data_IF_297179221528
#
_entry.id   IF_297179221528
#
_cell.length_a   1.000
_cell.length_b   1.000
_cell.length_c   1.000
_cell.angle_alpha   90.00
_cell.angle_beta   90.00
_cell.angle_gamma   90.00
#
_symmetry.space_group_name_H-M   'P 1'
#
loop_
_entity.id
_entity.type
_entity.pdbx_description
1 polymer ?
#
# COMPACT_ATOMS: atom_id res chain seq x y z
N UNK A 1 -4.29 7.36 -21.85
CA UNK A 1 -3.63 6.85 -21.99
C UNK A 1 -1.98 7.05 -22.35
N UNK A 2 -0.89 7.29 -21.41
CA UNK A 2 0.32 7.84 -21.76
C UNK A 2 1.11 6.61 -22.27
N UNK A 3 1.70 6.50 -24.15
CA UNK A 3 2.39 5.91 -24.66
C UNK A 3 4.00 5.96 -24.44
N UNK A 4 4.27 6.80 -23.49
CA UNK A 4 5.59 6.71 -22.55
C UNK A 4 5.85 5.96 -21.18
N UNK A 5 4.59 5.90 -20.85
CA UNK A 5 4.71 5.08 -19.63
C UNK A 5 3.62 3.87 -19.82
N UNK A 6 4.56 2.66 -19.96
CA UNK A 6 3.82 1.52 -19.77
C UNK A 6 3.17 0.85 -18.40
N UNK A 7 2.67 1.49 -17.30
CA UNK A 7 2.19 1.50 -16.22
C UNK A 7 0.81 2.36 -16.29
N UNK A 8 0.94 2.88 -17.19
CA UNK A 8 -0.31 4.04 -17.37
C UNK A 8 -1.83 3.31 -17.86
N UNK A 9 -2.95 3.64 -17.24
CA UNK A 9 -4.01 3.13 -17.16
C UNK A 9 -4.66 4.11 -17.69
N UNK A 10 -5.94 4.39 -19.24
CA UNK A 10 -7.04 4.93 -19.36
C UNK A 10 -7.91 4.78 -18.23
N UNK A 11 -8.18 5.63 -16.88
CA UNK A 11 -9.70 5.32 -16.58
C UNK A 11 -10.13 6.99 -16.34
N UNK A 12 -11.27 6.81 -16.45
CA UNK A 12 -11.99 8.13 -16.46
C UNK A 12 -12.59 8.04 -15.26
N UNK A 13 -12.54 9.15 -14.49
CA UNK A 13 -12.62 9.87 -13.07
C UNK A 13 -14.31 10.11 -13.78
N UNK A 14 -14.69 9.95 -12.50
CA UNK A 14 -16.36 10.27 -12.50
C UNK A 14 -16.39 11.59 -11.95
N UNK A 15 -17.84 12.27 -11.91
CA UNK A 15 -17.37 13.70 -11.62
C UNK A 15 -17.85 13.34 -9.75
N UNK A 16 -16.33 13.96 -9.65
CA UNK A 16 -16.66 14.12 -8.12
C UNK A 16 -17.68 14.51 -7.15
N UNK A 17 -18.12 15.60 -7.75
CA UNK A 17 -19.15 16.76 -6.95
C UNK A 17 -20.42 15.68 -7.01
N UNK A 18 -20.50 14.97 -7.96
CA UNK A 18 -21.87 13.68 -8.49
C UNK A 18 -22.62 13.00 -7.05
N UNK A 19 -21.83 12.88 -6.24
CA UNK A 19 -21.79 11.33 -5.31
C UNK A 19 -22.61 12.60 -3.79
N UNK A 20 -23.36 11.46 -3.85
CA UNK A 20 -24.38 11.74 -2.65
C UNK A 20 -24.22 10.95 -1.39
N UNK A 21 -23.21 12.05 -0.21
CA UNK A 21 -23.00 10.92 0.62
C UNK A 21 -23.92 10.63 1.57
N UNK A 22 -25.03 10.62 1.79
CA UNK A 22 -26.48 9.60 2.18
C UNK A 22 -26.40 8.44 2.20
N UNK A 23 -25.46 8.17 0.75
CA UNK A 23 -25.69 6.67 -0.08
C UNK A 23 -24.33 6.05 0.42
N UNK A 24 -23.35 6.59 0.77
CA UNK A 24 -22.05 6.41 1.38
C UNK A 24 -21.88 5.24 2.47
N UNK A 25 -21.68 4.20 2.42
CA UNK A 25 -21.25 3.24 3.95
C UNK A 25 -19.83 3.49 4.35
N UNK A 26 -19.67 4.19 5.19
CA UNK A 26 -18.22 4.05 5.52
C UNK A 26 -17.47 3.88 6.41
N UNK A 27 -17.21 2.37 7.00
CA UNK A 27 -16.45 1.85 7.85
C UNK A 27 -15.04 2.51 8.41
N UNK A 28 -15.47 2.62 9.88
CA UNK A 28 -14.39 2.96 10.59
C UNK A 28 -13.70 1.76 11.21
N UNK A 29 -12.06 1.75 11.72
CA UNK A 29 -11.35 0.75 11.80
C UNK A 29 -11.40 1.23 13.28
N UNK A 30 -11.23 0.25 14.48
CA UNK A 30 -10.68 0.14 15.53
C UNK A 30 -9.87 1.78 16.32
N UNK A 31 -8.96 1.89 15.42
CA UNK A 31 -7.77 2.97 15.74
C UNK A 31 -8.40 4.26 15.14
N UNK A 32 -9.73 4.39 14.58
CA UNK A 32 -10.02 5.09 13.86
C UNK A 32 -10.10 6.82 14.41
N UNK A 33 -9.95 7.79 14.75
CA UNK A 33 -9.88 8.83 14.78
C UNK A 33 -11.46 9.13 15.55
N UNK A 34 -12.20 9.54 16.54
CA UNK A 34 -13.12 9.69 16.60
C UNK A 34 -14.19 10.69 16.19
N UNK A 35 -13.27 11.78 16.61
CA UNK A 35 -13.83 13.22 15.61
C UNK A 35 -13.94 13.41 14.40
N UNK A 36 -13.00 12.20 13.59
CA UNK A 36 -13.31 12.58 12.10
C UNK A 36 -14.31 11.53 11.64
N UNK A 37 -14.67 10.39 12.69
CA UNK A 37 -16.07 9.45 12.63
C UNK A 37 -17.58 10.62 13.07
N UNK A 38 -17.19 11.27 13.69
CA UNK A 38 -18.04 12.18 14.43
C UNK A 38 -18.81 13.49 13.13
N UNK A 39 -17.49 13.83 12.75
CA UNK A 39 -17.70 14.88 11.53
C UNK A 39 -18.19 14.43 10.54
N UNK A 40 -17.96 12.79 9.95
CA UNK A 40 -18.88 12.61 8.62
C UNK A 40 -20.13 12.08 9.13
N UNK A 41 -20.67 11.80 10.33
CA UNK A 41 -21.59 11.05 10.56
C UNK A 41 -22.44 12.33 10.65
N UNK A 42 -22.07 13.82 11.28
CA UNK A 42 -22.81 14.32 10.79
C UNK A 42 -23.21 15.18 9.83
N UNK A 43 -22.28 14.79 8.39
CA UNK A 43 -22.71 15.04 6.86
C UNK A 43 -23.60 14.29 6.66
N UNK A 44 -24.14 13.23 7.21
CA UNK A 44 -24.98 12.30 6.75
C UNK A 44 -24.44 11.04 6.34
N UNK A 45 -22.88 10.85 6.29
CA UNK A 45 -22.55 9.90 5.57
C UNK A 45 -23.27 8.37 6.99
N UNK A 46 -23.20 7.31 6.03
CA UNK A 46 -23.66 6.21 7.63
C UNK A 46 -22.08 5.32 7.81
N UNK A 47 -21.45 5.87 9.00
CA UNK A 47 -20.70 5.33 9.18
C UNK A 47 -20.51 3.99 10.50
N UNK A 48 -20.12 2.96 9.84
CA UNK A 48 -20.24 1.60 10.65
C UNK A 48 -19.04 1.06 10.98
N UNK A 49 -18.91 0.65 12.22
CA UNK A 49 -17.69 -0.37 12.63
C UNK A 49 -17.50 -1.22 11.35
N UNK A 50 -15.62 -1.28 11.36
CA UNK A 50 -15.25 -2.16 10.47
C UNK A 50 -13.88 -2.85 11.13
N UNK A 51 -14.26 -4.20 9.79
CA UNK A 51 -12.46 -4.74 10.28
C UNK A 51 -11.68 -5.22 8.95
N UNK A 52 -10.79 -4.68 8.98
CA UNK A 52 -9.63 -5.25 7.75
C UNK A 52 -9.15 -6.67 8.12
N UNK A 53 -9.80 -7.79 7.82
CA UNK A 53 -9.12 -8.95 7.95
C UNK A 53 -8.45 -9.51 6.92
N UNK A 54 -6.98 -10.23 6.96
CA UNK A 54 -6.20 -10.71 6.47
C UNK A 54 -5.32 -11.85 6.65
N UNK A 55 -4.98 -12.98 5.97
CA UNK A 55 -4.49 -14.31 6.77
C UNK A 55 -2.45 -13.55 6.84
N UNK A 56 -2.57 -13.39 6.08
CA UNK A 56 -0.93 -13.03 5.95
C UNK A 56 -0.04 -11.98 7.11
N UNK A 57 0.94 -12.58 7.46
CA UNK A 57 1.49 -12.28 9.02
C UNK A 57 1.77 -10.78 9.11
N UNK A 58 2.07 -10.15 7.76
CA UNK A 58 2.84 -8.85 7.52
C UNK A 58 2.35 -7.92 6.06
N UNK A 59 1.53 -7.18 6.12
CA UNK A 59 1.79 -6.40 4.87
C UNK A 59 2.65 -5.93 4.31
N UNK A 60 3.07 -5.13 5.49
CA UNK A 60 4.42 -4.23 5.36
C UNK A 60 6.09 -5.07 5.13
N UNK A 61 5.80 -6.31 5.42
CA UNK A 61 7.17 -7.60 5.52
C UNK A 61 6.96 -7.79 4.02
N UNK A 62 5.77 -7.94 3.13
CA UNK A 62 5.66 -8.18 1.80
C UNK A 62 5.84 -7.06 0.98
N UNK A 63 5.73 -5.86 1.26
CA UNK A 63 5.77 -4.42 0.76
C UNK A 63 7.61 -4.55 1.13
N UNK A 64 8.05 -4.38 2.01
CA UNK A 64 9.72 -4.22 2.21
C UNK A 64 10.51 -5.34 1.02
N UNK A 65 10.11 -6.30 0.91
CA UNK A 65 11.19 -7.16 0.56
C UNK A 65 10.48 -7.53 -1.34
N UNK A 66 9.23 -6.52 -1.64
CA UNK A 66 9.17 -6.81 -3.28
C UNK A 66 9.65 -5.22 -3.42
N UNK A 67 9.65 -4.40 -2.73
CA UNK A 67 9.58 -2.84 -3.23
C UNK A 67 11.58 -2.92 -2.94
N UNK A 68 12.13 -3.63 -2.31
CA UNK A 68 13.65 -3.28 -2.17
C UNK A 68 14.27 -3.98 -3.11
N UNK A 69 13.78 -5.06 -3.76
CA UNK A 69 13.76 -5.45 -5.03
C UNK A 69 14.00 -4.85 -6.42
N UNK A 70 12.43 -4.67 -5.98
CA UNK A 70 12.30 -3.72 -7.57
C UNK A 70 13.62 -1.99 -7.69
N UNK A 71 13.49 -1.71 -6.05
CA UNK A 71 14.35 -1.01 -6.12
C UNK A 71 15.80 -0.84 -6.70
N UNK A 72 16.25 -2.26 -6.32
CA UNK A 72 17.74 -2.37 -6.63
C UNK A 72 17.84 -2.65 -8.00
N UNK A 73 16.51 -3.55 -8.36
CA UNK A 73 16.58 -3.55 -10.14
C UNK A 73 16.84 -1.94 -10.80
N UNK A 74 16.12 -1.13 -10.40
CA UNK A 74 16.11 -0.05 -10.67
C UNK A 74 17.48 0.75 -11.13
N UNK A 75 18.37 0.79 -9.45
CA UNK A 75 19.37 1.54 -9.14
C UNK A 75 20.79 0.29 -9.44
N UNK A 76 20.41 -0.60 -9.98
CA UNK A 76 21.24 -1.84 -10.20
C UNK A 76 23.01 -1.53 -10.89
N UNK A 77 22.89 -0.90 -11.76
CA UNK A 77 24.01 0.00 -12.28
C UNK A 77 24.91 0.55 -10.95
N UNK A 78 24.33 1.67 -10.94
CA UNK A 78 24.83 2.55 -10.06
C UNK A 78 25.66 1.94 -8.76
N UNK A 79 24.71 0.39 -8.08
CA UNK A 79 25.37 -0.24 -7.06
C UNK A 79 26.16 -0.91 -7.76
N UNK A 80 26.29 -1.62 -8.86
CA UNK A 80 27.31 -2.22 -9.65
C UNK A 80 28.85 -1.68 -9.94
N UNK A 81 28.40 0.00 -9.90
CA UNK A 81 29.43 0.57 -10.16
C UNK A 81 30.01 1.25 -8.53
N UNK A 82 29.80 0.83 -7.82
CA UNK A 82 30.16 1.23 -6.45
C UNK A 82 30.05 2.74 -6.05
N UNK A 83 28.50 3.08 -7.14
CA UNK A 83 28.89 4.66 -6.67
C UNK A 83 27.87 4.70 -5.19
N UNK A 84 27.12 3.77 -4.75
CA UNK A 84 26.37 4.10 -3.35
C UNK A 84 27.47 3.77 -2.17
N UNK A 85 28.53 3.82 -2.24
CA UNK A 85 29.91 4.10 -1.19
C UNK A 85 30.20 5.41 -1.00
N UNK A 86 29.76 6.02 -1.83
CA UNK A 86 30.10 7.56 -1.87
C UNK A 86 28.38 8.45 -1.68
N UNK A 87 27.39 7.40 -0.98
CA UNK A 87 26.33 8.33 -0.81
C UNK A 87 26.66 8.57 0.26
N UNK A 88 25.53 9.99 0.57
CA UNK A 88 26.00 10.41 2.51
C UNK A 88 25.43 9.27 3.46
N UNK A 89 23.99 9.06 3.08
CA UNK A 89 23.69 8.40 4.37
C UNK A 89 23.29 6.61 3.96
N UNK A 90 24.66 6.27 4.21
CA UNK A 90 25.54 4.40 4.37
C UNK A 90 24.24 3.59 5.13
N UNK A 91 23.54 4.55 6.24
CA UNK A 91 22.47 3.72 6.83
C UNK A 91 20.98 3.20 6.56
N UNK A 92 21.49 4.10 5.30
CA UNK A 92 19.31 4.08 4.61
C UNK A 92 19.84 3.02 3.55
N UNK A 93 18.94 3.68 2.16
CA UNK A 93 19.36 2.71 1.05
C UNK A 93 20.42 2.13 0.98
N UNK A 94 21.43 2.70 0.81
CA UNK A 94 22.99 2.06 0.71
C UNK A 94 22.74 0.40 1.09
N UNK A 95 22.22 0.32 2.60
CA UNK A 95 22.31 -0.59 3.58
C UNK A 95 21.28 -1.89 2.95
N UNK A 96 19.50 -0.91 2.70
CA UNK A 96 18.97 -2.03 2.37
C UNK A 96 19.11 -2.51 0.84
N UNK A 97 19.34 -1.96 -0.13
CA UNK A 97 19.77 -2.29 -1.58
C UNK A 97 21.04 -3.55 -1.69
N UNK A 98 21.70 -3.31 -0.63
CA UNK A 98 22.75 -4.46 -0.45
C UNK A 98 22.02 -5.95 0.31
N UNK A 99 20.82 -5.60 0.68
CA UNK A 99 20.37 -6.86 1.34
C UNK A 99 19.22 -7.30 0.13
N UNK A 100 18.93 -6.19 -0.12
CA UNK A 100 18.01 -6.44 -1.37
C UNK A 100 18.86 -7.52 -2.47
N UNK A 101 19.97 -7.34 -2.82
CA UNK A 101 20.95 -8.61 -3.78
C UNK A 101 20.81 -9.82 -3.36
N UNK A 102 21.27 -9.87 -2.15
CA UNK A 102 21.26 -11.67 -1.18
C UNK A 102 19.64 -12.35 -1.48
N UNK A 103 18.37 -11.59 -2.00
CA UNK A 103 17.14 -12.03 -2.06
C UNK A 103 17.32 -12.98 -3.40
N UNK A 104 17.15 -14.52 -3.37
CA UNK A 104 16.38 -15.36 -4.26
C UNK A 104 15.08 -14.62 -5.09
N UNK A 105 15.81 -15.25 -6.43
CA UNK A 105 14.07 -15.43 -7.17
C UNK A 105 13.29 -16.02 -6.65
N UNK A 106 13.34 -17.53 -6.22
CA UNK A 106 12.20 -18.14 -5.45
C UNK A 106 11.29 -17.31 -4.57
N UNK A 107 12.36 -16.91 -3.68
CA UNK A 107 11.57 -16.19 -2.28
C UNK A 107 11.24 -14.85 -2.67
N UNK A 108 11.48 -13.78 -4.05
CA UNK A 108 11.02 -12.97 -4.53
C UNK A 108 9.01 -13.31 -4.79
N UNK A 109 9.13 -14.36 -5.72
CA UNK A 109 8.04 -14.94 -6.25
C UNK A 109 7.20 -15.36 -5.39
N UNK A 110 7.92 -16.17 -3.72
CA UNK A 110 6.89 -16.53 -3.06
C UNK A 110 6.29 -14.77 -2.42
N UNK A 111 7.15 -13.75 -2.22
CA UNK A 111 6.91 -12.76 -1.58
C UNK A 111 5.54 -12.49 -2.40
N UNK A 112 5.73 -12.25 -3.90
CA UNK A 112 4.22 -11.90 -5.17
C UNK A 112 3.42 -12.65 -4.71
N UNK A 113 3.30 -14.16 -4.52
CA UNK A 113 1.98 -15.23 -4.36
C UNK A 113 1.13 -14.28 -3.00
N UNK A 114 2.41 -13.69 -1.96
CA UNK A 114 1.74 -13.75 -0.75
C UNK A 114 0.99 -12.01 -1.06
N UNK A 115 1.70 -11.21 -1.44
CA UNK A 115 1.12 -10.17 -2.33
C UNK A 115 -0.33 -10.42 -2.97
N UNK A 116 0.08 -11.31 -3.97
CA UNK A 116 -1.54 -11.45 -4.34
C UNK A 116 -2.82 -11.95 -3.33
N UNK A 117 -2.58 -12.91 -2.26
CA UNK A 117 -3.27 -13.32 -1.82
C UNK A 117 -3.92 -12.48 -0.76
N UNK A 118 -2.93 -11.31 -0.57
CA UNK A 118 -3.51 -10.09 0.43
C UNK A 118 -4.16 -9.31 -0.16
N UNK A 119 -4.13 -8.90 -1.36
CA UNK A 119 -4.46 -8.41 -2.41
C UNK A 119 -6.37 -8.98 -2.69
N UNK A 120 -6.74 -10.70 -2.46
CA UNK A 120 -7.71 -10.95 -2.45
C UNK A 120 -8.33 -11.00 -1.46
N UNK A 121 -7.65 -11.23 -0.13
CA UNK A 121 -7.96 -11.13 1.21
C UNK A 121 -9.02 -9.76 1.50
N UNK A 122 -8.10 -8.98 1.39
CA UNK A 122 -8.69 -7.30 1.39
C UNK A 122 -9.61 -7.22 0.63
N UNK A 123 -9.57 -7.43 -0.54
CA UNK A 123 -10.71 -7.33 -1.32
C UNK A 123 -12.10 -7.97 -0.91
N UNK A 124 -11.89 -9.50 -0.38
CA UNK A 124 -12.80 -9.98 -0.14
C UNK A 124 -13.61 -9.08 1.41
N UNK A 125 -13.06 -8.96 2.05
CA UNK A 125 -13.27 -8.34 3.44
C UNK A 125 -13.71 -7.12 3.25
N UNK A 126 -13.52 -6.13 2.09
CA UNK A 126 -14.50 -4.99 1.55
C UNK A 126 -16.01 -5.41 1.43
N UNK A 127 -16.69 -4.93 2.64
CA UNK A 127 -18.16 -5.03 2.76
C UNK A 127 -18.65 -3.34 2.82
N UNK A 128 -17.93 -2.51 2.87
CA UNK A 128 -18.36 -1.11 3.19
C UNK A 128 -17.94 -0.40 1.60
N UNK A 129 -18.39 0.50 1.05
CA UNK A 129 -17.81 1.65 0.31
C UNK A 129 -16.19 2.30 -0.09
N UNK A 130 -15.85 2.80 1.84
CA UNK A 130 -14.56 3.15 1.61
C UNK A 130 -14.10 2.68 3.27
N UNK A 131 -13.22 2.96 3.83
CA UNK A 131 -13.47 3.03 4.99
C UNK A 131 -12.03 3.98 5.98
N UNK A 132 -12.13 4.19 6.82
CA UNK A 132 -11.16 5.01 7.78
C UNK A 132 -10.41 4.42 8.81
N UNK A 133 -8.88 4.75 9.15
CA UNK A 133 -8.51 4.24 10.01
C UNK A 133 -7.30 4.99 10.45
N UNK A 134 -6.53 4.65 11.74
CA UNK A 134 -4.95 5.66 11.49
C UNK A 134 -3.89 5.39 10.77
N UNK A 135 -3.56 6.35 9.91
CA UNK A 135 -2.77 6.97 8.92
C UNK A 135 -1.03 6.03 9.33
N UNK A 136 -0.93 5.96 10.63
CA UNK A 136 0.73 5.80 10.84
C UNK A 136 0.47 3.98 10.80
N UNK A 137 -0.85 3.61 11.06
CA UNK A 137 -0.72 1.48 10.87
C UNK A 137 -0.37 1.29 9.98
N UNK A 138 0.85 0.77 9.63
CA UNK A 138 1.22 0.12 8.29
C UNK A 138 1.37 -0.90 7.50
N UNK A 139 0.33 -2.12 8.91
CA UNK A 139 0.07 -2.96 8.34
C UNK A 139 -1.38 -2.80 7.66
N UNK A 140 -2.06 -1.64 7.72
CA UNK A 140 -3.74 -1.42 7.73
C UNK A 140 -3.26 -0.35 6.23
N UNK A 141 -2.41 0.34 5.99
CA UNK A 141 -2.40 1.34 5.11
C UNK A 141 -1.07 0.97 4.38
N UNK A 142 -1.52 0.57 2.66
CA UNK A 142 -0.62 0.09 1.46
C UNK A 142 -0.75 1.75 1.32
N UNK A 143 0.71 2.30 1.41
CA UNK A 143 0.81 3.74 0.39
C UNK A 143 1.38 2.95 -0.82
#
# INVERSE_FOLDING_TARGET
KDPDDLSSSDMPFGDPFSIDLSRLTVGYLEDAEKEVVDVLASKGVNMVPFQLDYTVDSAQGILNFTMDVDMLAHFDEWQRAGLDDAFEAQDQWPFELRRARVIPAVDYLQAQRARGRLIQEVRQSFTVDAFIGNATDWEKVSM
#
